data_IF_330268566251
#
_entry.id   IF_330268566251
#
_cell.length_a   1.000
_cell.length_b   1.000
_cell.length_c   1.000
_cell.angle_alpha   90.00
_cell.angle_beta   90.00
_cell.angle_gamma   90.00
#
_symmetry.space_group_name_H-M   'P 1'
#
loop_
_entity.id
_entity.type
_entity.pdbx_description
1 polymer ?
#
# COMPACT_ATOMS: atom_id res chain seq x y z
N UNK A 1 -7.28 -14.99 -8.83
CA UNK A 1 -8.26 -14.86 -8.75
C UNK A 1 -8.71 -16.26 -7.68
N UNK A 2 -9.29 -16.04 -6.33
CA UNK A 2 -9.82 -17.21 -5.14
C UNK A 2 -11.13 -17.12 -5.23
N UNK A 3 -11.71 -18.29 -5.43
CA UNK A 3 -13.37 -18.34 -4.79
C UNK A 3 -13.61 -19.16 -4.00
N UNK A 4 -12.72 -20.19 -4.01
CA UNK A 4 -13.22 -21.55 -3.10
C UNK A 4 -12.82 -20.98 -1.54
N UNK A 5 -12.94 -21.49 -0.65
CA UNK A 5 -13.62 -21.55 0.69
C UNK A 5 -12.03 -21.20 1.68
N UNK A 6 -11.29 -22.29 1.22
CA UNK A 6 -9.82 -22.47 1.91
C UNK A 6 -9.16 -21.01 2.05
N UNK A 7 -8.95 -21.01 0.14
CA UNK A 7 -8.48 -19.60 -0.22
C UNK A 7 -9.41 -18.08 0.17
N UNK A 8 -10.52 -18.37 0.54
CA UNK A 8 -10.65 -16.89 0.95
C UNK A 8 -10.74 -16.59 2.55
N UNK A 9 -10.46 -17.76 3.05
CA UNK A 9 -10.52 -18.27 4.87
C UNK A 9 -8.80 -17.43 4.97
N UNK A 10 -8.08 -17.69 3.70
CA UNK A 10 -6.51 -17.14 4.32
C UNK A 10 -6.45 -15.69 4.28
N UNK A 11 -7.44 -15.07 3.67
CA UNK A 11 -7.50 -13.49 3.18
C UNK A 11 -8.31 -12.89 4.27
N UNK A 12 -9.06 -13.62 5.02
CA UNK A 12 -10.24 -13.14 6.17
C UNK A 12 -9.64 -12.90 7.39
N UNK A 13 -8.46 -12.40 7.58
CA UNK A 13 -8.14 -12.04 8.81
C UNK A 13 -6.81 -11.51 8.85
N UNK A 14 -6.43 -10.14 9.50
CA UNK A 14 -4.98 -9.77 9.74
C UNK A 14 -4.56 -9.73 11.06
N UNK A 15 -3.78 -9.21 11.73
CA UNK A 15 -3.22 -9.29 12.88
C UNK A 15 -4.16 -8.79 14.25
N UNK A 16 -5.59 -8.52 13.87
CA UNK A 16 -6.34 -7.57 14.58
C UNK A 16 -7.08 -9.42 15.38
N UNK A 17 -6.37 -9.06 16.95
CA UNK A 17 -7.45 -10.04 17.36
C UNK A 17 -8.94 -10.56 16.98
N UNK A 18 -9.39 -11.74 17.38
CA UNK A 18 -10.72 -12.02 17.04
C UNK A 18 -11.38 -11.42 16.24
N UNK A 19 -11.08 -11.09 14.81
CA UNK A 19 -11.55 -10.61 13.87
C UNK A 19 -11.50 -11.53 12.62
N UNK A 20 -12.80 -12.06 12.22
CA UNK A 20 -12.77 -12.36 10.71
C UNK A 20 -13.42 -12.39 9.92
N UNK A 21 -13.22 -11.64 8.88
CA UNK A 21 -14.81 -11.26 7.70
C UNK A 21 -14.41 -12.31 6.57
N UNK A 22 -14.79 -13.02 6.06
CA UNK A 22 -14.63 -13.69 4.55
C UNK A 22 -15.04 -12.36 3.62
N UNK A 23 -13.71 -12.43 2.79
CA UNK A 23 -14.30 -11.91 1.23
C UNK A 23 -15.54 -12.42 0.43
N UNK A 24 -16.04 -11.67 -0.72
CA UNK A 24 -17.11 -12.86 -1.60
C UNK A 24 -15.49 -13.54 -2.41
N UNK A 25 -14.85 -12.75 -2.93
CA UNK A 25 -13.71 -13.34 -4.11
C UNK A 25 -12.30 -12.74 -3.77
N UNK A 26 -11.25 -12.97 -3.92
CA UNK A 26 -10.14 -12.40 -3.88
C UNK A 26 -9.43 -12.69 -5.19
N UNK A 27 -8.82 -11.06 -5.70
CA UNK A 27 -8.29 -10.37 -6.91
C UNK A 27 -6.83 -10.49 -6.60
N UNK A 28 -6.02 -10.55 -7.35
CA UNK A 28 -4.48 -10.27 -7.04
C UNK A 28 -4.12 -10.20 -8.30
N UNK A 29 -4.27 -8.66 -8.76
CA UNK A 29 -3.74 -8.29 -9.94
C UNK A 29 -2.08 -7.97 -10.43
N UNK A 30 -2.29 -7.73 -11.12
CA UNK A 30 -0.35 -7.62 -11.69
C UNK A 30 0.01 -7.05 -11.87
N UNK A 31 -1.35 -5.80 -12.51
CA UNK A 31 -0.94 -4.36 -13.54
C UNK A 31 -1.59 -3.26 -12.70
N UNK A 32 -1.51 -1.92 -12.49
CA UNK A 32 -2.54 -0.77 -12.57
C UNK A 32 -3.49 -0.50 -13.65
N UNK A 33 -3.74 -1.37 -14.78
CA UNK A 33 -4.68 -1.55 -15.37
C UNK A 33 -5.72 -2.36 -14.86
N UNK A 34 -5.21 -3.72 -14.40
CA UNK A 34 -6.41 -4.65 -13.64
C UNK A 34 -7.13 -4.29 -12.88
N UNK A 35 -6.14 -3.20 -11.52
CA UNK A 35 -6.38 -2.73 -10.49
C UNK A 35 -7.82 -1.37 -11.05
N UNK A 36 -8.06 -0.44 -12.13
CA UNK A 36 -8.06 0.32 -12.52
C UNK A 36 -9.23 -0.08 -12.77
N UNK A 37 -9.30 -1.00 -14.07
CA UNK A 37 -10.71 -1.92 -14.15
C UNK A 37 -11.47 -2.41 -13.35
N UNK A 38 -10.79 -2.99 -12.47
CA UNK A 38 -11.65 -3.53 -11.29
C UNK A 38 -12.49 -2.42 -10.08
N UNK A 39 -11.70 -1.70 -9.84
CA UNK A 39 -12.32 -0.31 -9.40
C UNK A 39 -13.42 0.19 -9.74
N UNK A 40 -13.67 0.08 -11.18
CA UNK A 40 -14.69 0.77 -11.87
C UNK A 40 -15.34 0.37 -12.23
N UNK A 41 -15.16 -1.25 -12.42
CA UNK A 41 -16.42 -2.23 -12.40
C UNK A 41 -17.10 -2.49 -10.97
N UNK A 42 -16.66 -2.20 -9.73
CA UNK A 42 -16.74 -2.46 -8.69
C UNK A 42 -17.77 -1.30 -8.04
N UNK A 43 -17.02 -0.15 -8.35
CA UNK A 43 -17.96 1.27 -8.20
C UNK A 43 -19.16 1.40 -8.82
N UNK A 44 -19.22 1.30 -10.46
CA UNK A 44 -20.20 1.01 -11.43
C UNK A 44 -21.78 -0.13 -10.71
N UNK A 45 -21.15 -1.24 -10.10
CA UNK A 45 -22.55 -1.75 -9.32
C UNK A 45 -22.10 -2.09 -8.07
N UNK A 46 -21.25 -1.06 -7.18
CA UNK A 46 -21.99 -0.74 -5.72
C UNK A 46 -21.04 -1.88 -5.08
N UNK A 47 -20.09 -3.14 -5.45
CA UNK A 47 -19.60 -3.55 -4.91
C UNK A 47 -18.69 -2.99 -4.32
N UNK A 48 -18.73 -3.12 -2.72
CA UNK A 48 -17.52 -3.19 -1.62
C UNK A 48 -15.94 -3.73 -1.78
N UNK A 49 -15.21 -2.90 -2.25
CA UNK A 49 -13.52 -3.80 -2.33
C UNK A 49 -12.86 -2.92 -0.84
N UNK A 50 -12.20 -3.79 -0.75
CA UNK A 50 -11.12 -4.26 0.14
C UNK A 50 -10.16 -4.36 -0.09
N UNK A 51 -8.55 -3.12 -0.35
CA UNK A 51 -7.53 -3.50 -0.29
C UNK A 51 -6.89 -4.19 0.70
N UNK A 52 -6.04 -4.68 0.64
CA UNK A 52 -5.14 -5.35 1.21
C UNK A 52 -3.62 -5.99 0.86
N UNK A 53 -2.74 -5.44 1.60
CA UNK A 53 -1.43 -5.76 1.73
C UNK A 53 -0.94 -6.84 2.19
N UNK A 54 0.54 -7.03 3.34
CA UNK A 54 0.50 -8.82 3.82
C UNK A 54 -0.28 -9.03 5.04
N UNK A 55 -1.22 -7.84 5.15
CA UNK A 55 -2.30 -8.16 6.39
C UNK A 55 -1.33 -8.35 7.72
N UNK A 56 -0.02 -7.57 8.06
CA UNK A 56 0.25 -7.23 9.13
C UNK A 56 -0.47 -6.36 10.11
N UNK A 57 -0.81 -5.82 9.93
CA UNK A 57 -1.48 -4.92 10.58
C UNK A 57 -2.31 -5.24 11.96
N UNK A 58 -2.42 -4.02 12.61
CA UNK A 58 -3.48 -4.85 14.02
C UNK A 58 -4.67 -3.71 14.01
N UNK A 59 -5.23 -2.78 13.11
CA UNK A 59 -5.96 -2.16 13.06
C UNK A 59 -7.26 -2.43 12.29
N UNK A 60 -7.16 -3.62 11.40
CA UNK A 60 -8.18 -4.11 10.70
C UNK A 60 -8.61 -3.61 9.39
N UNK A 61 -7.51 -2.57 9.45
CA UNK A 61 -7.44 -1.94 7.80
C UNK A 61 -7.90 -3.04 6.84
N UNK A 62 -7.21 -4.33 6.57
CA UNK A 62 -7.63 -5.35 5.42
C UNK A 62 -8.91 -6.22 5.56
N UNK A 63 -9.23 -5.68 6.80
CA UNK A 63 -10.57 -6.80 6.59
C UNK A 63 -11.96 -6.58 6.08
N UNK A 64 -12.75 -7.44 4.92
CA UNK A 64 -13.48 -6.99 4.13
C UNK A 64 -15.14 -7.21 5.10
N UNK A 65 -14.90 -6.17 5.70
CA UNK A 65 -15.98 -5.90 6.92
C UNK A 65 -17.75 -6.18 6.18
N UNK A 66 -17.49 -5.58 4.90
CA UNK A 66 -18.81 -5.95 4.25
C UNK A 66 -18.81 -7.11 2.98
N UNK A 67 -17.86 -7.97 3.44
CA UNK A 67 -17.65 -9.21 1.98
C UNK A 67 -17.04 -8.07 0.76
N UNK A 68 -17.81 -8.84 -0.46
CA UNK A 68 -17.43 -8.04 -1.76
C UNK A 68 -15.89 -8.29 -2.29
N UNK A 69 -15.32 -7.68 -2.79
CA UNK A 69 -13.84 -7.78 -3.66
C UNK A 69 -12.76 -7.65 -2.29
N UNK A 70 -12.18 -8.46 -2.24
CA UNK A 70 -10.28 -8.27 -1.52
C UNK A 70 -9.60 -7.86 -2.43
N UNK A 71 -8.85 -6.92 -2.43
CA UNK A 71 -7.94 -7.12 -3.41
C UNK A 71 -6.61 -6.56 -3.28
N UNK A 72 -5.81 -7.75 -3.29
CA UNK A 72 -4.45 -8.33 -2.63
C UNK A 72 -3.24 -7.14 -3.81
N UNK A 73 -2.63 -6.87 -3.34
CA UNK A 73 -1.21 -6.37 -4.01
C UNK A 73 -0.02 -6.99 -4.10
N UNK A 74 -0.63 -8.45 -3.33
CA UNK A 74 0.61 -8.73 -3.27
C UNK A 74 1.61 -9.60 -4.34
N UNK A 75 1.21 -9.00 -5.40
CA UNK A 75 2.20 -9.02 -7.07
C UNK A 75 2.62 -8.41 -7.98
N UNK A 76 2.45 -7.09 -7.03
CA UNK A 76 2.78 -6.06 -7.13
C UNK A 76 4.21 -5.72 -6.51
N UNK A 77 5.01 -6.54 -6.52
CA UNK A 77 6.46 -6.68 -5.67
C UNK A 77 7.72 -6.30 -5.99
N UNK A 78 7.54 -5.28 -7.28
CA UNK A 78 8.98 -5.09 -7.66
C UNK A 78 9.33 -3.52 -7.45
N UNK A 79 11.12 -3.57 -7.52
CA UNK A 79 11.73 -2.11 -7.29
C UNK A 79 12.06 -2.09 -8.74
N UNK A 80 11.41 -0.47 -9.20
CA UNK A 80 11.06 -0.18 -10.25
C UNK A 80 12.40 0.35 -10.85
N UNK A 81 12.96 1.59 -9.97
CA UNK A 81 13.49 2.08 -9.71
C UNK A 81 14.40 2.62 -9.05
N UNK A 82 15.73 3.01 -8.89
CA UNK A 82 16.68 3.44 -7.83
C UNK A 82 17.70 4.74 -8.67
N UNK A 83 16.99 5.90 -8.03
CA UNK A 83 18.01 7.03 -8.43
C UNK A 83 18.65 7.24 -7.26
N UNK A 84 20.03 6.84 -7.54
CA UNK A 84 21.28 7.17 -6.34
C UNK A 84 21.44 8.74 -6.84
N UNK A 85 21.31 9.36 -7.44
CA UNK A 85 21.81 10.58 -7.55
C UNK A 85 20.66 11.85 -6.49
N UNK A 86 19.18 11.29 -6.94
CA UNK A 86 18.62 12.32 -6.02
C UNK A 86 18.25 11.23 -4.73
N UNK A 87 18.54 10.05 -4.47
CA UNK A 87 18.15 9.54 -3.05
C UNK A 87 16.96 8.79 -3.09
N UNK A 88 16.42 8.79 -4.17
CA UNK A 88 14.88 8.29 -4.52
C UNK A 88 14.64 6.74 -4.89
N UNK A 89 13.63 6.38 -4.43
CA UNK A 89 13.31 5.03 -5.09
C UNK A 89 12.50 4.44 -5.59
N UNK A 90 11.63 4.21 -7.10
CA UNK A 90 10.25 4.25 -7.08
C UNK A 90 9.54 2.55 -6.78
N UNK A 91 8.98 2.12 -5.85
CA UNK A 91 8.35 0.97 -6.31
C UNK A 91 7.12 0.56 -6.07
N UNK A 92 6.34 -0.51 -6.14
CA UNK A 92 5.04 -1.49 -6.08
C UNK A 92 4.94 -1.81 -4.63
N UNK A 93 3.26 -1.43 -4.42
CA UNK A 93 3.23 -1.65 -3.16
C UNK A 93 3.60 -2.78 -2.00
N UNK A 94 3.53 -4.44 -2.99
CA UNK A 94 3.70 -5.48 -2.05
C UNK A 94 5.17 -5.56 -2.19
N UNK A 95 6.13 -4.67 -2.27
CA UNK A 95 7.49 -4.85 -1.83
C UNK A 95 7.78 -4.78 -0.05
N UNK A 96 8.60 -6.51 -0.05
CA UNK A 96 8.70 -6.08 1.59
C UNK A 96 9.38 -5.29 1.94
N UNK A 97 9.41 -4.56 3.02
CA UNK A 97 10.26 -3.39 3.60
C UNK A 97 11.43 -4.07 3.92
N UNK A 98 11.63 -4.98 4.28
CA UNK A 98 13.01 -4.95 4.34
C UNK A 98 13.70 -5.44 3.28
N UNK A 99 13.31 -5.84 2.09
CA UNK A 99 13.86 -6.26 1.16
C UNK A 99 14.07 -4.40 0.69
N UNK A 100 13.19 -3.70 0.61
CA UNK A 100 13.60 -2.42 0.32
C UNK A 100 14.75 -2.21 0.85
N UNK A 101 14.61 -1.86 2.22
CA UNK A 101 15.93 -1.34 3.23
C UNK A 101 17.70 -2.39 2.61
N UNK A 102 17.48 -3.59 2.15
CA UNK A 102 18.64 -4.22 1.75
C UNK A 102 19.11 -3.75 0.94
N UNK A 103 18.12 -3.55 -0.02
CA UNK A 103 18.64 -3.28 -1.61
C UNK A 103 19.15 -1.59 -1.40
N UNK A 104 18.33 -0.53 -1.11
CA UNK A 104 18.83 0.52 -0.84
C UNK A 104 20.00 0.84 -0.49
N UNK A 105 20.69 -0.29 0.99
CA UNK A 105 21.93 -0.28 1.76
C UNK A 105 23.13 -0.75 0.71
N UNK A 106 22.77 -1.83 -0.08
CA UNK A 106 23.57 -2.10 -1.05
C UNK A 106 24.29 -0.86 -1.81
N UNK A 107 23.10 0.28 -1.89
CA UNK A 107 23.84 1.34 -3.01
C UNK A 107 24.05 2.57 -2.31
N UNK A 108 24.71 2.22 -0.64
CA UNK A 108 24.74 3.35 0.13
C UNK A 108 23.88 3.95 0.92
N UNK A 109 22.75 4.00 0.29
CA UNK A 109 21.10 4.69 0.73
C UNK A 109 21.03 4.00 2.32
N UNK A 110 19.88 4.88 2.17
CA UNK A 110 19.05 4.55 4.21
C UNK A 110 17.82 4.50 4.10
N UNK A 111 17.03 4.01 4.50
CA UNK A 111 15.57 3.72 4.67
C UNK A 111 15.30 3.51 5.99
N UNK A 112 14.91 4.56 6.14
CA UNK A 112 14.92 4.24 8.30
C UNK A 112 13.92 4.02 8.36
N UNK A 113 12.43 4.22 7.89
CA UNK A 113 11.44 3.55 8.72
C UNK A 113 11.71 1.82 9.08
N UNK A 114 10.91 1.21 9.94
CA UNK A 114 11.71 0.59 10.72
C UNK A 114 10.44 -0.53 11.67
N UNK A 115 9.26 -0.54 10.75
CA UNK A 115 8.49 -1.96 11.54
C UNK A 115 8.92 -2.69 12.35
N UNK A 116 8.31 -3.22 13.40
CA UNK A 116 8.34 -4.90 14.12
C UNK A 116 8.01 -5.56 12.87
N UNK A 117 7.06 -5.67 12.23
CA UNK A 117 6.91 -6.47 10.91
C UNK A 117 7.60 -6.55 9.64
N UNK A 118 8.62 -5.31 10.01
CA UNK A 118 9.76 -5.18 8.52
C UNK A 118 10.07 -6.30 7.81
N UNK A 119 10.10 -7.83 8.08
CA UNK A 119 10.71 -8.88 7.26
C UNK A 119 9.34 -9.63 6.41
N UNK A 120 7.78 -9.00 6.86
CA UNK A 120 7.14 -9.52 5.94
C UNK A 120 5.51 -8.53 5.76
N UNK A 121 6.01 -7.18 6.11
CA UNK A 121 4.75 -6.25 5.66
C UNK A 121 5.01 -5.78 4.39
N UNK A 122 4.60 -5.23 3.63
CA UNK A 122 4.44 -4.47 2.25
C UNK A 122 4.75 -2.90 3.20
N UNK A 123 5.37 -2.15 1.90
CA UNK A 123 5.37 -0.62 1.61
C UNK A 123 4.34 -0.27 1.17
N UNK A 124 3.38 -0.84 0.90
CA UNK A 124 2.10 -0.26 0.38
C UNK A 124 0.99 0.02 1.56
N UNK A 125 1.43 -1.04 2.57
CA UNK A 125 0.54 -1.25 4.43
C UNK A 125 1.35 -0.09 5.06
N UNK A 126 2.44 0.06 4.61
CA UNK A 126 3.44 1.07 5.90
C UNK A 126 2.92 2.50 5.29
N UNK A 127 2.72 2.79 3.93
CA UNK A 127 1.67 3.80 3.11
C UNK A 127 0.50 3.95 4.20
N UNK A 128 -0.07 3.06 3.94
CA UNK A 128 -1.60 3.39 4.17
C UNK A 128 -1.55 3.51 6.33
N UNK A 129 -0.70 2.91 7.17
CA UNK A 129 -0.73 2.91 8.78
C UNK A 129 0.05 3.93 8.93
N UNK A 130 1.16 5.03 8.02
CA UNK A 130 1.92 5.49 8.66
C UNK A 130 3.23 4.99 9.50
N UNK A 131 3.29 3.89 9.24
CA UNK A 131 4.36 2.94 9.47
C UNK A 131 5.32 3.41 10.13
N UNK A 132 5.71 3.84 11.41
CA UNK A 132 7.13 4.22 12.34
C UNK A 132 8.01 3.34 12.51
N UNK A 133 8.34 2.34 13.58
CA UNK A 133 9.30 1.74 14.39
C UNK A 133 10.05 2.47 15.37
N UNK A 134 11.00 1.12 16.39
CA UNK A 134 11.86 2.03 17.05
C UNK A 134 12.76 2.82 16.96
N UNK A 135 13.16 3.45 15.52
CA UNK A 135 14.08 4.14 14.85
C UNK A 135 13.10 5.45 14.96
N UNK A 136 11.59 5.41 14.67
CA UNK A 136 10.64 6.70 14.27
C UNK A 136 11.24 7.92 15.61
N UNK A 137 11.58 8.11 16.35
CA UNK A 137 12.00 8.74 17.15
C UNK A 137 12.53 9.82 16.81
N UNK A 138 13.75 9.29 16.00
CA UNK A 138 15.19 10.17 15.46
C UNK A 138 14.68 10.14 14.27
N UNK A 139 14.33 9.47 13.14
CA UNK A 139 14.14 9.50 12.01
C UNK A 139 12.60 10.17 11.14
N UNK A 140 11.68 9.80 11.96
CA UNK A 140 10.38 10.22 11.66
C UNK A 140 9.66 8.66 11.52
N UNK A 141 8.71 8.81 10.39
CA UNK A 141 7.61 7.93 10.35
C UNK A 141 7.66 7.40 8.54
N UNK A 142 6.96 6.93 7.87
CA UNK A 142 6.80 6.20 6.28
C UNK A 142 6.03 7.64 5.72
N UNK A 143 5.70 8.50 5.93
CA UNK A 143 5.01 9.60 5.38
C UNK A 143 6.05 10.83 5.10
N UNK A 144 7.52 10.69 6.14
CA UNK A 144 8.31 11.61 5.66
C UNK A 144 9.38 11.09 4.62
N UNK A 145 9.28 10.47 4.32
CA UNK A 145 9.60 9.41 3.63
C UNK A 145 8.98 9.16 1.78
N UNK A 146 7.80 9.94 2.08
CA UNK A 146 6.74 9.68 0.47
C UNK A 146 7.16 10.67 -0.29
N UNK A 147 7.42 10.99 -1.21
CA UNK A 147 7.51 11.95 -2.51
C UNK A 147 5.97 11.99 -3.42
N UNK A 148 5.44 11.11 -3.48
CA UNK A 148 5.18 10.71 -4.76
C UNK A 148 4.59 9.10 -4.63
N UNK A 149 2.33 9.45 -5.07
CA UNK A 149 2.11 8.29 -4.88
C UNK A 149 1.78 7.94 -6.40
N UNK A 150 1.35 6.74 -6.94
CA UNK A 150 0.17 6.69 -7.71
C UNK A 150 -0.72 6.01 -7.26
N UNK A 151 -1.94 6.14 -7.52
CA UNK A 151 -3.20 5.62 -6.78
C UNK A 151 -4.66 5.80 -8.06
N UNK A 152 -4.95 4.75 -7.87
CA UNK A 152 -6.15 4.11 -8.31
C UNK A 152 -7.59 4.63 -7.67
N UNK A 153 -8.43 5.42 -7.77
CA UNK A 153 -9.25 6.09 -7.60
C UNK A 153 -10.81 5.05 -7.43
N UNK A 154 -11.73 5.19 -6.85
CA UNK A 154 -12.47 4.32 -6.89
C UNK A 154 -13.42 4.39 -8.23
N UNK A 155 -13.36 5.50 -8.79
CA UNK A 155 -13.75 5.04 -10.27
C UNK A 155 -13.06 4.79 -10.82
N UNK A 156 -11.77 4.11 -11.05
CA UNK A 156 -10.88 3.54 -11.96
C UNK A 156 -9.44 4.59 -12.13
N UNK A 157 -9.92 6.06 -12.18
CA UNK A 157 -9.25 6.36 -12.63
C UNK A 157 -7.54 6.44 -11.95
N UNK A 158 -6.63 6.34 -12.75
CA UNK A 158 -5.51 6.78 -11.98
C UNK A 158 -4.88 7.94 -11.85
N UNK A 159 -4.35 8.09 -10.61
CA UNK A 159 -3.85 10.05 -10.55
C UNK A 159 -1.96 9.63 -9.88
N UNK A 160 -1.24 10.84 -10.11
CA UNK A 160 -0.13 11.31 -9.58
C UNK A 160 -0.55 12.06 -8.34
N UNK A 161 -0.24 11.88 -6.80
CA UNK A 161 -0.58 12.99 -5.55
C UNK A 161 0.18 14.00 -5.45
N UNK A 162 1.33 13.70 -6.39
CA UNK A 162 2.86 14.87 -5.79
C UNK A 162 3.59 15.06 -6.74
N UNK A 163 4.70 15.12 -6.74
CA UNK A 163 6.04 15.44 -7.60
C UNK A 163 7.11 14.80 -6.93
N UNK A 164 7.75 14.44 -7.62
CA UNK A 164 9.28 13.65 -7.31
C UNK A 164 10.44 15.19 -6.86
N UNK A 165 10.36 15.53 -5.82
CA UNK A 165 11.13 16.69 -5.26
C UNK A 165 10.79 17.02 -3.84
N UNK A 166 11.65 17.18 -2.65
CA UNK A 166 11.82 17.31 -1.45
C UNK A 166 11.03 18.55 -1.43
N UNK A 167 10.68 19.57 -1.70
CA UNK A 167 10.13 20.79 -1.93
C UNK A 167 9.35 21.01 -2.82
N UNK A 168 7.74 21.03 -2.52
CA UNK A 168 6.56 21.49 -3.28
C UNK A 168 5.72 22.02 -2.65
N UNK A 169 5.75 23.78 -3.05
CA UNK A 169 4.83 24.89 -2.34
C UNK A 169 3.85 24.73 -3.43
N UNK A 170 3.20 24.31 -4.66
CA UNK A 170 2.09 24.74 -4.98
C UNK A 170 0.98 23.90 -5.29
N UNK A 171 0.53 24.37 -3.94
CA UNK A 171 -0.97 23.25 -3.15
C UNK A 171 -0.54 22.28 -1.86
N UNK A 172 -1.82 21.83 -1.94
CA UNK A 172 -2.11 20.63 -0.96
C UNK A 172 -0.88 19.70 -0.77
N UNK A 173 -0.48 19.20 -0.29
CA UNK A 173 0.43 17.78 -0.16
C UNK A 173 -0.45 16.74 0.21
N UNK A 174 -0.75 16.51 -1.35
CA UNK A 174 -1.15 15.49 -1.54
C UNK A 174 -1.13 14.15 -0.75
N UNK A 175 0.37 13.62 -1.03
CA UNK A 175 1.06 12.43 -0.21
C UNK A 175 1.29 12.63 1.10
N UNK A 176 1.28 13.58 1.89
CA UNK A 176 0.99 13.27 2.90
C UNK A 176 0.00 13.21 3.59
N UNK A 177 -1.42 13.78 2.56
CA UNK A 177 -2.53 13.78 3.33
C UNK A 177 -2.97 12.13 3.22
N UNK A 178 -2.67 12.02 1.94
CA UNK A 178 -2.79 10.28 2.01
C UNK A 178 -2.51 9.08 2.15
N UNK A 179 -0.93 9.18 3.22
CA UNK A 179 -0.42 8.80 4.25
C UNK A 179 -1.23 8.83 5.43
N UNK A 180 -1.19 10.24 6.21
CA UNK A 180 -2.01 9.95 7.07
C UNK A 180 -3.54 9.72 7.26
N UNK A 181 -4.22 10.06 6.23
CA UNK A 181 -5.80 9.95 5.98
C UNK A 181 -6.69 8.36 5.89
N UNK A 182 -5.03 7.68 5.15
CA UNK A 182 -5.48 6.27 4.70
C UNK A 182 -6.22 5.87 3.58
N UNK A 183 -6.24 7.17 2.38
CA UNK A 183 -6.66 7.06 1.31
C UNK A 183 -7.03 6.21 0.75
N UNK A 184 -5.79 5.00 1.25
CA UNK A 184 -6.53 3.63 0.65
C UNK A 184 -7.61 3.03 1.44
N UNK A 185 -8.07 3.16 2.43
CA UNK A 185 -9.37 3.13 3.22
C UNK A 185 -10.54 4.24 2.71
N UNK A 186 -10.29 4.98 2.29
CA UNK A 186 -11.35 5.95 1.46
C UNK A 186 -11.87 5.82 0.28
N UNK A 187 -10.69 4.74 -0.35
CA UNK A 187 -11.48 4.83 -1.35
C UNK A 187 -10.54 4.65 -3.19
N UNK A 188 -9.06 4.43 -2.70
CA UNK A 188 -8.15 4.73 -3.44
C UNK A 188 -7.07 3.40 -3.31
N UNK A 189 -5.86 2.88 -4.24
CA UNK A 189 -5.27 1.96 -4.20
C UNK A 189 -4.09 2.36 -4.16
N UNK A 190 -2.93 2.45 -3.31
CA UNK A 190 -1.72 3.08 -4.19
C UNK A 190 -1.13 1.53 -4.68
N UNK A 191 -0.54 2.19 -5.72
CA UNK A 191 -0.02 1.10 -7.05
C UNK A 191 1.61 1.73 -7.15
N UNK A 192 2.00 2.77 -6.45
CA UNK A 192 3.43 2.73 -6.81
C UNK A 192 3.90 4.14 -6.06
N UNK A 193 5.39 4.22 -5.34
CA UNK A 193 5.79 5.46 -4.35
C UNK A 193 7.08 5.66 -4.98
N UNK A 194 7.57 7.04 -4.74
CA UNK A 194 8.76 7.52 -4.62
C UNK A 194 9.22 8.02 -3.43
#
# INVERSE_FOLDING_TARGET
MHTDLESLNTYAHDETEDLHFLPAVVLIPKTVDEISKTMAYCHQHCIPVTPAGARTGLSGGSLPIYGGVLLSTEKLNQIIEIDEKNHQITTEPGVITQVLQETVKEKGLFYPPDPASRGSCFIGGNVSENSGGPKAVKYGVTQDYVLNLEVVMPDGAVIWTGANVIKNATGYNFPGLAVICSFVQIGGVVTEFV
#
